data_IF_266549692944
#
_entry.id   IF_266549692944
#
_cell.length_a   1.000
_cell.length_b   1.000
_cell.length_c   1.000
_cell.angle_alpha   90.00
_cell.angle_beta   90.00
_cell.angle_gamma   90.00
#
_symmetry.space_group_name_H-M   'P 1'
#
loop_
_entity.id
_entity.type
_entity.pdbx_description
1 polymer ?
#
# COMPACT_ATOMS: atom_id res chain seq x y z
N UNK A 1 -51.89 1.11 20.16
CA UNK A 1 -50.63 0.12 19.86
C UNK A 1 -51.02 -0.60 18.84
N UNK A 2 -50.24 -1.43 18.11
CA UNK A 2 -49.40 -0.16 17.02
C UNK A 2 -48.69 -1.00 15.60
N UNK A 3 -49.53 0.85 14.61
CA UNK A 3 -49.73 0.48 13.42
C UNK A 3 -48.11 0.82 12.80
N UNK A 4 -47.47 1.20 13.89
CA UNK A 4 -45.67 2.18 13.65
C UNK A 4 -45.04 0.75 13.59
N UNK A 5 -44.71 -0.41 14.34
CA UNK A 5 -44.21 -1.22 15.31
C UNK A 5 -44.07 -2.14 13.65
N UNK A 6 -44.96 -2.47 13.18
CA UNK A 6 -45.74 -3.33 11.98
C UNK A 6 -44.87 -2.64 10.27
N UNK A 7 -44.80 -1.59 10.95
CA UNK A 7 -44.01 -0.98 9.48
C UNK A 7 -42.54 -0.98 9.51
N UNK A 8 -41.86 -1.01 10.82
CA UNK A 8 -40.35 -1.63 11.19
C UNK A 8 -39.73 -2.47 10.66
N UNK A 9 -40.50 -3.59 10.45
CA UNK A 9 -40.30 -5.42 9.53
C UNK A 9 -39.93 -5.00 8.14
N UNK A 10 -40.98 -3.92 7.49
CA UNK A 10 -40.75 -4.01 6.27
C UNK A 10 -39.71 -3.02 5.67
N UNK A 11 -39.11 -2.14 6.66
CA UNK A 11 -37.85 -1.35 5.75
C UNK A 11 -36.38 -2.12 6.44
N UNK A 12 -36.10 -3.12 6.47
CA UNK A 12 -35.17 -3.74 6.75
C UNK A 12 -34.38 -4.56 6.04
N UNK A 13 -35.07 -4.66 4.69
CA UNK A 13 -34.68 -5.72 3.71
C UNK A 13 -33.84 -4.81 2.58
N UNK A 14 -32.32 -4.75 2.12
CA UNK A 14 -31.40 -4.32 1.14
C UNK A 14 -30.80 -2.61 1.44
N UNK A 15 -29.94 -2.44 2.13
CA UNK A 15 -28.13 -2.42 2.13
C UNK A 15 -28.04 -3.77 1.06
N UNK A 16 -28.22 -3.31 -0.13
CA UNK A 16 -28.31 -4.14 -1.73
C UNK A 16 -26.57 -4.52 -1.09
N UNK A 17 -26.82 -5.48 -1.57
CA UNK A 17 -25.28 -6.69 -1.65
C UNK A 17 -24.10 -5.84 -3.06
N UNK A 18 -24.04 -4.83 -2.71
CA UNK A 18 -23.01 -4.85 -3.04
C UNK A 18 -21.86 -5.45 -3.88
N UNK A 19 -22.32 -6.44 -4.61
CA UNK A 19 -21.13 -7.26 -5.67
C UNK A 19 -20.06 -6.55 -5.50
N UNK A 20 -19.36 -6.16 -4.64
CA UNK A 20 -18.15 -5.65 -4.98
C UNK A 20 -17.49 -6.23 -6.82
N UNK A 21 -17.26 -5.34 -7.30
CA UNK A 21 -16.62 -5.69 -8.60
C UNK A 21 -15.34 -6.57 -8.54
N UNK A 22 -15.54 -7.93 -8.91
CA UNK A 22 -14.93 -9.16 -9.24
C UNK A 22 -14.19 -8.80 -9.85
N UNK A 23 -13.37 -7.83 -10.71
CA UNK A 23 -12.76 -7.24 -11.65
C UNK A 23 -11.43 -6.36 -10.61
N UNK A 24 -10.23 -6.54 -11.30
CA UNK A 24 -9.21 -5.94 -10.75
C UNK A 24 -9.21 -4.50 -10.12
N UNK A 25 -9.65 -4.55 -8.48
CA UNK A 25 -9.42 -2.92 -8.00
C UNK A 25 -8.33 -2.81 -7.64
N UNK A 26 -8.23 -1.63 -7.39
CA UNK A 26 -6.85 -0.99 -7.08
C UNK A 26 -6.15 -1.70 -5.26
N UNK A 27 -7.16 -2.04 -4.64
CA UNK A 27 -6.95 -3.06 -3.53
C UNK A 27 -6.15 -4.14 -3.97
N UNK A 28 -6.97 -5.02 -4.91
CA UNK A 28 -6.54 -6.21 -5.45
C UNK A 28 -5.04 -5.90 -5.77
N UNK A 29 -4.73 -5.32 -6.64
CA UNK A 29 -3.84 -5.02 -7.26
C UNK A 29 -2.33 -4.70 -6.41
N UNK A 30 -2.69 -3.92 -5.37
CA UNK A 30 -1.51 -3.34 -4.19
C UNK A 30 -1.49 -4.65 -3.79
N UNK A 31 -2.14 -5.33 -3.27
CA UNK A 31 -2.25 -6.68 -2.63
C UNK A 31 -1.53 -7.67 -2.87
N UNK A 32 -2.00 -7.91 -4.88
CA UNK A 32 -0.67 -8.67 -5.47
C UNK A 32 0.69 -7.89 -5.95
N UNK A 33 1.02 -7.32 -5.52
CA UNK A 33 2.37 -6.19 -5.86
C UNK A 33 3.23 -6.55 -4.95
N UNK A 34 2.17 -6.78 -3.75
CA UNK A 34 2.73 -6.73 -2.35
C UNK A 34 3.50 -8.42 -2.04
N UNK A 35 2.61 -9.40 -2.46
CA UNK A 35 2.73 -10.83 -2.56
C UNK A 35 4.00 -11.17 -3.28
N UNK A 36 4.07 -10.18 -4.40
CA UNK A 36 5.23 -10.42 -5.47
C UNK A 36 6.68 -10.35 -4.82
N UNK A 37 6.56 -8.76 -4.54
CA UNK A 37 7.81 -8.31 -3.22
C UNK A 37 7.78 -9.39 -2.54
N UNK A 38 7.19 -9.85 -1.91
CA UNK A 38 7.54 -10.74 -0.61
C UNK A 38 8.30 -12.11 -0.95
N UNK A 39 7.66 -12.55 -2.31
CA UNK A 39 7.49 -13.99 -2.63
C UNK A 39 9.01 -14.15 -3.49
N UNK A 40 9.44 -12.80 -4.07
CA UNK A 40 10.29 -12.71 -4.81
C UNK A 40 11.36 -11.53 -4.61
N UNK A 41 11.59 -11.64 -3.25
CA UNK A 41 12.40 -10.73 -2.38
C UNK A 41 14.22 -11.12 -2.73
N UNK A 42 14.44 -12.33 -2.87
CA UNK A 42 15.59 -12.55 -3.38
C UNK A 42 15.88 -11.91 -5.24
N UNK A 43 15.17 -11.17 -5.43
CA UNK A 43 15.09 -10.55 -7.20
C UNK A 43 14.93 -9.28 -7.27
N UNK A 44 16.15 -8.21 -6.97
CA UNK A 44 16.60 -7.44 -6.88
C UNK A 44 15.31 -6.47 -7.91
N UNK A 45 15.47 -6.66 -9.57
CA UNK A 45 14.32 -6.46 -10.65
C UNK A 45 12.96 -6.67 -9.91
N UNK A 46 12.65 -7.69 -9.31
CA UNK A 46 11.39 -8.02 -9.09
C UNK A 46 10.65 -6.86 -7.34
N UNK A 47 11.89 -6.34 -6.89
CA UNK A 47 11.43 -5.20 -6.02
C UNK A 47 11.42 -4.38 -6.64
N UNK A 48 12.20 -3.68 -7.55
CA UNK A 48 12.36 -2.45 -8.41
C UNK A 48 11.21 -1.95 -9.21
N UNK A 49 11.09 -3.41 -9.67
CA UNK A 49 9.64 -3.31 -10.86
C UNK A 49 8.11 -3.35 -9.34
N UNK A 50 8.14 -3.78 -8.78
CA UNK A 50 7.20 -3.85 -7.40
C UNK A 50 7.04 -2.35 -6.55
N UNK A 51 8.15 -1.87 -6.12
CA UNK A 51 8.20 -0.43 -5.67
C UNK A 51 7.36 0.39 -6.96
N UNK A 52 8.02 0.69 -8.08
CA UNK A 52 7.99 1.51 -9.14
C UNK A 52 6.22 1.01 -9.69
N UNK A 53 5.29 0.06 -9.43
CA UNK A 53 3.97 -0.65 -9.36
C UNK A 53 3.19 0.46 -8.45
N UNK A 54 4.31 0.17 -6.91
CA UNK A 54 3.07 1.20 -6.32
C UNK A 54 2.57 2.28 -6.42
N UNK A 55 4.15 2.49 -6.34
CA UNK A 55 4.67 4.39 -6.89
C UNK A 55 3.16 5.12 -8.11
N UNK A 56 2.94 4.26 -8.70
CA UNK A 56 2.40 3.91 -9.87
C UNK A 56 0.46 4.45 -9.48
N UNK A 57 0.41 3.44 -7.97
CA UNK A 57 -1.04 3.29 -8.01
C UNK A 57 -1.25 4.49 -7.21
N UNK A 58 -0.48 4.97 -6.52
CA UNK A 58 -0.22 6.51 -5.10
C UNK A 58 -0.19 7.71 -6.28
N UNK A 59 -1.89 7.79 -6.30
CA UNK A 59 -2.34 9.03 -7.11
C UNK A 59 -3.21 10.20 -6.33
N UNK A 60 -3.44 9.95 -5.16
CA UNK A 60 -4.28 10.59 -4.15
C UNK A 60 -4.03 9.75 -3.01
N UNK A 61 -4.41 10.53 -1.61
CA UNK A 61 -4.61 10.17 -0.47
C UNK A 61 -5.48 8.92 -0.25
N UNK A 62 -6.37 8.60 -0.79
CA UNK A 62 -6.90 7.63 -0.58
C UNK A 62 -5.80 5.81 -1.01
N UNK A 63 -5.51 6.06 -2.12
CA UNK A 63 -4.23 4.71 -2.64
C UNK A 63 -3.22 4.92 -1.71
N UNK A 64 -3.00 6.46 -1.12
CA UNK A 64 -1.60 6.49 -0.17
C UNK A 64 -2.02 5.72 1.35
N UNK A 65 -3.27 6.12 1.56
CA UNK A 65 -3.60 5.38 2.69
C UNK A 65 -4.16 3.82 2.20
N UNK A 66 -4.21 3.13 1.39
CA UNK A 66 -4.46 2.09 0.86
C UNK A 66 -3.24 1.02 0.85
N UNK A 67 -2.07 1.69 0.21
CA UNK A 67 -0.48 1.06 0.39
C UNK A 67 0.26 1.21 1.78
N UNK A 68 -0.20 2.22 2.49
CA UNK A 68 0.76 2.52 3.71
C UNK A 68 -0.20 1.13 4.92
N UNK A 69 -1.61 1.35 4.67
CA UNK A 69 -2.77 0.50 5.81
C UNK A 69 -2.22 -1.16 5.49
N UNK A 70 -1.75 -1.47 3.93
CA UNK A 70 -1.27 -2.99 3.25
C UNK A 70 -0.12 -3.48 3.87
N UNK A 71 0.89 -2.70 4.76
CA UNK A 71 2.09 -2.98 5.12
C UNK A 71 2.89 -2.23 3.60
N UNK A 72 2.75 -1.73 2.82
CA UNK A 72 3.46 -1.28 1.84
C UNK A 72 5.12 -0.50 1.90
N UNK A 73 4.58 -0.12 3.47
CA UNK A 73 6.19 0.90 3.42
C UNK A 73 7.27 0.31 4.35
N UNK A 74 6.37 -0.93 4.92
CA UNK A 74 7.39 -2.23 5.53
C UNK A 74 8.31 -2.67 4.52
N UNK A 75 7.40 -2.85 3.41
CA UNK A 75 8.09 -3.98 2.24
C UNK A 75 8.76 -3.39 1.30
N UNK A 76 8.52 -1.56 1.36
CA UNK A 76 9.64 -0.81 0.48
C UNK A 76 11.22 -0.89 1.43
N UNK A 77 10.73 -0.59 2.77
CA UNK A 77 11.99 -0.36 3.63
C UNK A 77 12.81 -1.80 4.04
N UNK A 78 12.45 -3.04 3.85
CA UNK A 78 12.78 -4.74 3.93
C UNK A 78 13.71 -4.53 2.11
N UNK A 79 12.91 -4.24 1.60
CA UNK A 79 13.25 -4.42 -0.39
C UNK A 79 14.96 -3.67 0.13
N UNK A 80 15.12 -2.60 0.50
CA UNK A 80 16.16 -1.30 0.94
C UNK A 80 17.41 -2.18 1.35
N UNK A 81 16.41 -2.59 2.62
CA UNK A 81 17.80 -3.36 3.72
C UNK A 81 18.13 -4.15 3.16
N UNK A 82 17.62 -4.96 1.86
CA UNK A 82 17.81 -6.22 1.76
C UNK A 82 19.36 -6.17 0.58
N UNK A 83 19.25 -5.02 -0.32
CA UNK A 83 19.51 -4.68 -1.58
C UNK A 83 20.45 -3.18 -1.22
N UNK A 84 21.30 -3.22 -0.36
CA UNK A 84 21.82 -1.80 0.36
C UNK A 84 22.80 -0.90 -0.88
N UNK A 85 23.42 -2.11 -1.78
CA UNK A 85 24.22 -1.34 -2.70
C UNK A 85 23.77 -1.89 -4.00
N UNK A 86 22.35 -1.79 -4.29
CA UNK A 86 21.67 -2.00 -5.22
C UNK A 86 21.38 -0.74 -5.60
N UNK A 87 21.52 -0.08 -6.71
CA UNK A 87 20.90 1.13 -7.21
C UNK A 87 19.75 1.73 -7.77
N UNK A 88 19.48 0.56 -8.60
CA UNK A 88 17.72 0.39 -8.83
C UNK A 88 17.22 -0.09 -7.63
N UNK A 89 17.44 -0.55 -7.11
CA UNK A 89 16.08 -0.92 -5.71
C UNK A 89 16.36 -0.09 -4.56
N UNK A 90 17.53 0.98 -4.54
CA UNK A 90 17.30 2.05 -3.63
C UNK A 90 16.95 3.12 -4.25
N UNK A 91 17.22 3.08 -5.72
CA UNK A 91 16.44 4.58 -6.35
C UNK A 91 14.44 4.30 -6.42
N UNK A 92 14.34 3.22 -6.77
CA UNK A 92 13.13 2.62 -7.00
C UNK A 92 12.20 2.77 -5.48
N UNK A 93 12.88 2.35 -4.24
CA UNK A 93 12.69 2.19 -3.23
C UNK A 93 12.31 3.66 -2.51
N UNK A 94 13.36 4.52 -2.76
CA UNK A 94 13.36 5.92 -1.86
C UNK A 94 12.78 6.76 -3.01
N UNK A 95 11.96 6.05 -4.01
CA UNK A 95 11.02 7.37 -5.21
C UNK A 95 9.56 6.72 -4.93
N UNK A 96 9.62 5.59 -4.39
CA UNK A 96 8.04 4.80 -3.72
C UNK A 96 7.63 5.59 -2.37
N UNK A 97 8.23 5.88 -1.56
CA UNK A 97 8.92 6.30 -0.26
C UNK A 97 8.41 7.92 -0.18
N UNK A 98 9.13 8.69 -1.16
CA UNK A 98 8.65 9.71 -1.51
C UNK A 98 6.99 10.38 -1.73
N UNK A 99 6.40 9.38 -2.55
CA UNK A 99 5.05 9.45 -3.06
C UNK A 99 4.04 9.27 -1.72
N UNK A 100 4.88 8.14 -1.01
CA UNK A 100 3.97 7.73 0.23
C UNK A 100 4.27 9.29 1.63
N UNK A 101 5.18 9.63 1.34
CA UNK A 101 5.52 10.66 2.51
C UNK A 101 4.84 12.42 2.18
N UNK A 102 4.09 11.86 1.19
CA UNK A 102 3.34 13.47 1.26
C UNK A 102 1.96 13.22 1.77
N UNK A 103 1.68 11.82 2.21
CA UNK A 103 0.67 11.60 3.41
C UNK A 103 1.01 11.77 4.94
N UNK A 104 0.11 12.47 5.41
CA UNK A 104 0.49 12.35 6.61
C UNK A 104 0.80 11.15 7.95
N UNK A 105 -0.40 10.15 7.69
CA UNK A 105 -0.05 9.00 8.30
C UNK A 105 1.11 8.23 7.56
N UNK A 106 1.38 8.15 6.37
CA UNK A 106 2.60 7.52 6.18
C UNK A 106 3.90 7.74 6.50
N UNK A 107 3.96 9.03 6.87
CA UNK A 107 5.13 10.09 7.36
C UNK A 107 5.74 9.47 8.73
N UNK A 108 4.30 9.10 9.49
CA UNK A 108 4.45 8.85 10.85
C UNK A 108 5.32 7.57 10.81
N UNK A 109 4.59 6.43 9.82
CA UNK A 109 4.95 5.19 9.83
C UNK A 109 6.25 4.77 9.25
N UNK A 110 6.93 5.89 8.41
CA UNK A 110 8.42 5.89 7.67
C UNK A 110 8.97 6.16 9.26
N UNK A 111 9.14 7.57 9.70
CA UNK A 111 9.66 7.70 10.83
C UNK A 111 9.85 6.32 11.78
N UNK A 112 8.51 5.90 12.02
CA UNK A 112 8.44 4.58 12.92
C UNK A 112 9.43 3.38 13.14
N UNK A 113 9.22 3.41 11.48
CA UNK A 113 10.46 2.66 10.86
C UNK A 113 11.64 3.13 11.08
N UNK A 114 12.07 4.00 11.65
CA UNK A 114 13.57 4.38 10.63
C UNK A 114 14.16 4.55 9.51
N UNK A 115 12.85 4.79 8.36
CA UNK A 115 12.98 4.70 7.09
C UNK A 115 14.09 6.20 6.61
N UNK A 116 13.61 7.30 7.22
CA UNK A 116 14.80 8.36 6.77
C UNK A 116 16.86 7.68 7.29
N UNK A 117 16.77 6.59 8.04
CA UNK A 117 18.25 6.24 8.38
C UNK A 117 18.27 5.45 6.90
N UNK A 118 17.38 4.80 6.57
CA UNK A 118 17.50 3.53 5.72
C UNK A 118 17.53 4.25 4.07
N UNK A 119 17.21 5.44 4.45
CA UNK A 119 17.11 6.06 2.92
C UNK A 119 18.42 6.56 3.00
N UNK A 120 19.30 7.26 3.63
CA UNK A 120 20.54 7.80 3.73
C UNK A 120 21.40 7.14 3.88
N UNK A 121 21.04 6.17 4.34
CA UNK A 121 22.17 4.85 4.18
C UNK A 121 22.00 4.20 2.26
N UNK A 122 21.36 3.98 2.07
CA UNK A 122 21.02 3.94 0.52
C UNK A 122 21.74 5.01 -0.61
N UNK A 123 22.16 6.06 0.06
CA UNK A 123 22.65 7.44 -0.42
C UNK A 123 24.08 7.36 -0.82
N UNK A 124 24.62 5.92 0.14
CA UNK A 124 26.09 5.98 0.63
C UNK A 124 26.75 5.21 -0.74
#
# INVERSE_FOLDING_TARGET
>A
EDIAESLSDLYTDREEDAQEDDGPNIKSLVYQILQVMGSKRDVPFALEQGCEALRSLITDDDSRDLVASNNGIQAVLEAMDMYPDDPGVQGHCSGTLTHLAAGSAARRIIFSLDGVHRVLQGMG
#
